data_IF_358388629708
#
_entry.id   IF_358388629708
#
_cell.length_a   1.000
_cell.length_b   1.000
_cell.length_c   1.000
_cell.angle_alpha   90.00
_cell.angle_beta   90.00
_cell.angle_gamma   90.00
#
_symmetry.space_group_name_H-M   'P 1'
#
loop_
_entity.id
_entity.type
_entity.pdbx_description
1 polymer ?
#
# COMPACT_ATOMS: atom_id res chain seq x y z
N UNK A 1 -41.30 3.19 25.16
CA UNK A 1 -40.85 3.41 23.62
C UNK A 1 -39.44 2.98 23.87
N UNK A 2 -39.40 2.00 23.03
CA UNK A 2 -37.84 1.62 23.00
C UNK A 2 -37.17 2.33 21.97
N UNK A 3 -35.85 3.17 22.44
CA UNK A 3 -34.92 3.83 21.46
C UNK A 3 -34.42 2.38 20.52
N UNK A 4 -34.38 1.88 19.13
CA UNK A 4 -33.46 1.09 18.42
C UNK A 4 -31.99 1.62 18.83
N UNK A 5 -31.34 1.08 19.12
CA UNK A 5 -29.76 1.63 18.87
C UNK A 5 -29.53 1.24 17.01
N UNK A 6 -29.26 1.92 16.22
CA UNK A 6 -29.33 2.14 15.19
C UNK A 6 -27.39 1.06 15.07
N UNK A 7 -27.72 0.28 15.16
CA UNK A 7 -26.17 -0.34 14.91
C UNK A 7 -25.85 -0.25 13.40
N UNK A 8 -25.42 0.50 13.25
CA UNK A 8 -24.73 0.33 11.85
C UNK A 8 -23.84 -0.32 11.14
N UNK A 9 -24.59 -1.46 10.86
CA UNK A 9 -23.42 -2.95 10.23
C UNK A 9 -22.39 -2.28 9.52
N UNK A 10 -21.36 -2.33 9.75
CA UNK A 10 -20.25 -2.00 9.02
C UNK A 10 -20.08 -3.04 7.60
N UNK A 11 -20.79 -2.84 7.11
CA UNK A 11 -20.88 -3.72 5.62
C UNK A 11 -19.17 -3.63 4.75
N UNK A 12 -18.44 -4.70 4.94
CA UNK A 12 -17.57 -4.80 4.00
C UNK A 12 -17.75 -3.93 2.37
N UNK A 13 -16.71 -3.54 1.93
CA UNK A 13 -17.21 -3.18 0.62
C UNK A 13 -16.53 -4.24 0.12
N UNK A 14 -17.24 -4.19 -1.64
CA UNK A 14 -16.66 -5.38 -2.20
C UNK A 14 -15.69 -6.16 -2.32
N UNK A 15 -14.52 -5.13 -2.31
CA UNK A 15 -13.34 -5.36 -2.58
C UNK A 15 -12.47 -6.10 -1.15
N UNK A 16 -12.95 -5.95 -0.01
CA UNK A 16 -12.88 -5.89 0.77
C UNK A 16 -13.32 -7.78 1.60
N UNK A 17 -14.15 -7.58 0.70
CA UNK A 17 -14.85 -9.11 0.66
C UNK A 17 -13.77 -10.28 -0.35
N UNK A 18 -14.01 -9.24 -1.60
CA UNK A 18 -12.88 -10.04 -2.41
C UNK A 18 -11.29 -10.45 -1.89
N UNK A 19 -10.37 -9.60 -1.32
CA UNK A 19 -9.61 -9.72 -0.42
C UNK A 19 -9.63 -10.92 0.51
N UNK A 20 -10.64 -10.78 1.70
CA UNK A 20 -11.41 -12.06 2.14
C UNK A 20 -10.95 -13.28 1.90
N UNK A 21 -11.98 -12.98 0.76
CA UNK A 21 -12.14 -14.38 -0.11
C UNK A 21 -10.56 -15.34 -0.81
N UNK A 22 -10.04 -14.27 -0.94
CA UNK A 22 -8.52 -14.93 -1.67
C UNK A 22 -7.93 -14.98 -0.60
N UNK A 23 -7.55 -14.55 0.52
CA UNK A 23 -7.01 -14.92 1.55
C UNK A 23 -7.44 -16.26 2.20
N UNK A 24 -8.34 -16.70 2.45
CA UNK A 24 -8.97 -18.05 3.02
C UNK A 24 -9.52 -19.55 2.17
N UNK A 25 -9.14 -18.57 0.77
CA UNK A 25 -8.38 -19.93 -0.47
C UNK A 25 -7.28 -20.38 -0.01
N UNK A 26 -6.24 -19.20 -0.19
CA UNK A 26 -4.81 -19.29 0.12
C UNK A 26 -4.64 -20.28 1.52
N UNK A 27 -5.30 -19.56 2.35
CA UNK A 27 -4.76 -20.29 3.54
C UNK A 27 -5.92 -21.60 3.54
N UNK A 28 -6.68 -22.27 3.02
CA UNK A 28 -7.55 -23.52 2.55
C UNK A 28 -6.50 -23.94 1.41
N UNK A 29 -4.97 -23.29 0.78
CA UNK A 29 -4.87 -24.03 -0.15
C UNK A 29 -5.47 -24.95 -1.45
N UNK A 30 -6.54 -23.76 -1.47
CA UNK A 30 -7.25 -24.15 -2.89
C UNK A 30 -6.86 -23.53 -3.56
N UNK A 31 -5.99 -22.18 -3.78
CA UNK A 31 -5.02 -21.71 -4.94
C UNK A 31 -3.89 -21.27 -4.47
N UNK A 32 -2.53 -21.11 -5.54
CA UNK A 32 -1.64 -21.14 -4.94
C UNK A 32 -0.93 -20.01 -4.76
N UNK A 33 0.00 -19.22 -4.12
CA UNK A 33 0.71 -18.42 -4.08
C UNK A 33 0.59 -17.38 -4.90
N UNK A 34 1.14 -17.75 -6.46
CA UNK A 34 1.23 -17.05 -7.25
C UNK A 34 -0.43 -16.54 -7.79
N UNK A 35 -1.26 -17.14 -8.00
CA UNK A 35 -2.45 -17.14 -8.02
C UNK A 35 -3.49 -16.28 -7.42
N UNK A 36 -2.86 -16.33 -6.00
CA UNK A 36 -3.24 -14.86 -5.35
C UNK A 36 -3.09 -14.11 -5.31
N UNK A 37 -1.25 -13.81 -5.80
CA UNK A 37 -0.97 -12.63 -5.93
C UNK A 37 -1.25 -11.78 -6.93
N UNK A 38 -1.86 -12.92 -8.18
CA UNK A 38 -2.25 -12.42 -9.74
C UNK A 38 -3.40 -11.46 -9.42
N UNK A 39 -4.24 -12.20 -8.60
CA UNK A 39 -5.66 -12.09 -8.69
C UNK A 39 -5.84 -10.77 -7.46
N UNK A 40 -5.18 -10.60 -6.35
CA UNK A 40 -5.62 -9.89 -5.47
C UNK A 40 -5.75 -8.28 -5.59
N UNK A 41 -6.49 -7.38 -5.53
CA UNK A 41 -7.35 -6.24 -5.63
C UNK A 41 -6.19 -5.76 -5.13
N UNK A 42 -5.08 -4.78 -5.54
CA UNK A 42 -4.43 -3.94 -5.32
C UNK A 42 -5.06 -2.69 -5.25
N UNK A 43 -4.97 -1.85 -4.20
CA UNK A 43 -5.52 -0.53 -4.07
C UNK A 43 -4.57 0.79 -3.72
N UNK A 44 -4.54 1.64 -3.98
CA UNK A 44 -4.00 3.04 -3.55
C UNK A 44 -5.11 4.16 -3.01
N UNK A 45 -4.55 4.22 -1.92
CA UNK A 45 -5.27 5.83 -1.38
C UNK A 45 -4.84 7.12 -2.23
N UNK A 46 -5.96 7.72 -2.62
CA UNK A 46 -6.16 9.31 -3.31
C UNK A 46 -6.02 10.12 -2.37
N UNK A 47 -5.20 11.21 -2.19
CA UNK A 47 -4.67 12.23 -1.53
C UNK A 47 -4.24 13.52 -2.64
N UNK A 48 -4.24 14.22 -2.34
CA UNK A 48 -3.36 15.27 -2.97
C UNK A 48 -1.79 15.35 -2.55
N UNK A 49 -1.25 15.74 -4.03
CA UNK A 49 0.17 15.66 -4.00
C UNK A 49 0.70 16.32 -2.51
N UNK A 50 0.20 17.13 -2.23
CA UNK A 50 0.96 18.14 -1.23
C UNK A 50 0.18 17.62 0.29
N UNK A 51 -0.86 17.30 0.35
CA UNK A 51 -0.73 16.16 1.80
C UNK A 51 -0.27 14.62 1.55
N UNK A 52 -0.23 13.82 0.38
CA UNK A 52 1.03 12.95 0.05
C UNK A 52 2.50 13.13 0.31
N UNK A 53 3.22 14.56 0.06
CA UNK A 53 4.31 14.63 0.39
C UNK A 53 4.58 15.08 1.68
N UNK A 54 3.59 15.96 2.59
CA UNK A 54 4.05 16.45 4.17
C UNK A 54 3.45 15.31 4.17
N UNK A 55 2.99 14.24 4.69
CA UNK A 55 2.52 13.42 5.81
C UNK A 55 3.70 12.25 5.55
N UNK A 56 4.46 12.16 4.14
CA UNK A 56 5.45 11.20 3.88
C UNK A 56 6.85 11.65 4.69
N UNK A 57 6.94 12.86 4.35
CA UNK A 57 8.02 13.73 5.08
C UNK A 57 7.82 14.13 6.41
N UNK A 58 6.80 14.50 7.34
CA UNK A 58 7.09 14.39 8.81
C UNK A 58 7.13 13.05 9.26
N UNK A 59 6.50 11.94 8.36
CA UNK A 59 6.88 10.87 8.92
C UNK A 59 8.37 10.09 8.73
N UNK A 60 9.02 10.38 8.02
CA UNK A 60 10.63 10.54 7.62
C UNK A 60 11.39 10.98 9.11
N UNK A 61 11.35 12.59 9.43
CA UNK A 61 11.42 12.92 10.19
C UNK A 61 11.48 12.64 11.54
N UNK A 62 9.70 12.35 12.19
CA UNK A 62 9.14 11.83 13.03
C UNK A 62 10.11 10.07 13.26
N UNK A 63 10.60 9.32 12.24
CA UNK A 63 11.55 7.84 12.85
C UNK A 63 12.50 8.52 12.58
N UNK A 64 13.02 9.28 12.13
CA UNK A 64 14.76 9.32 11.99
C UNK A 64 15.34 10.70 12.20
N UNK A 65 14.74 11.52 12.92
CA UNK A 65 14.61 12.66 13.09
C UNK A 65 15.33 13.80 12.46
N UNK A 66 15.46 15.02 13.34
CA UNK A 66 15.66 16.68 12.65
C UNK A 66 16.85 16.33 11.53
N UNK A 67 17.93 15.69 12.39
CA UNK A 67 19.56 15.75 11.59
C UNK A 67 19.20 14.91 10.08
N UNK A 68 18.66 13.96 10.28
CA UNK A 68 18.33 13.14 8.99
C UNK A 68 17.87 13.57 7.74
N UNK A 69 16.41 14.77 8.41
CA UNK A 69 15.49 15.35 7.29
C UNK A 69 16.36 16.50 6.81
N UNK A 70 17.31 17.22 7.49
CA UNK A 70 18.15 17.94 6.92
C UNK A 70 19.06 17.57 5.91
N UNK A 71 19.78 16.31 6.29
CA UNK A 71 20.82 15.86 5.09
C UNK A 71 19.78 15.75 4.11
N UNK A 72 18.53 15.90 3.86
CA UNK A 72 18.01 15.21 2.07
C UNK A 72 17.01 15.91 1.92
N UNK A 73 16.34 17.11 3.04
CA UNK A 73 15.71 18.13 2.33
C UNK A 73 15.55 19.07 1.59
N UNK A 74 17.06 19.15 0.63
CA UNK A 74 17.50 20.08 -0.30
C UNK A 74 17.82 18.73 -1.77
N UNK A 75 17.35 17.80 -1.36
CA UNK A 75 17.97 16.56 -2.12
C UNK A 75 16.59 16.36 -2.82
N UNK A 76 15.87 16.91 -3.99
CA UNK A 76 14.94 16.03 -4.59
C UNK A 76 14.44 14.60 -4.91
N UNK A 77 15.55 13.76 -5.04
CA UNK A 77 15.44 12.38 -5.61
C UNK A 77 15.38 11.90 -4.20
N UNK A 78 16.29 12.13 -2.78
CA UNK A 78 15.73 11.76 -1.53
C UNK A 78 14.34 11.94 -1.41
N UNK A 79 13.95 13.10 -1.35
CA UNK A 79 12.51 13.58 -1.07
C UNK A 79 11.43 12.25 -1.57
N UNK A 80 11.56 12.38 -3.28
CA UNK A 80 10.85 11.69 -3.79
C UNK A 80 11.04 10.03 -3.64
N UNK A 81 12.28 9.60 -3.28
CA UNK A 81 12.57 8.13 -2.42
C UNK A 81 11.92 7.89 -1.47
N UNK A 82 11.37 9.51 -0.19
CA UNK A 82 11.07 8.68 0.71
C UNK A 82 9.18 8.86 0.46
N UNK A 83 9.34 9.99 -0.13
CA UNK A 83 7.20 9.86 -0.81
C UNK A 83 6.99 8.69 -1.41
N UNK A 84 7.86 8.32 -2.27
CA UNK A 84 7.38 6.12 -2.93
C UNK A 84 7.74 5.26 -1.71
N UNK A 85 8.79 5.40 -0.78
CA UNK A 85 8.20 4.00 0.03
C UNK A 85 6.86 4.39 0.85
N UNK A 86 6.56 5.55 1.31
CA UNK A 86 5.31 6.12 2.03
C UNK A 86 4.25 5.69 1.22
N UNK A 87 4.03 6.30 0.02
CA UNK A 87 2.66 5.66 -0.91
C UNK A 87 3.00 3.58 -0.82
N UNK A 88 3.96 3.22 -1.78
CA UNK A 88 4.08 1.85 -1.70
C UNK A 88 3.77 1.67 0.14
N UNK A 89 4.35 1.78 1.05
CA UNK A 89 4.25 1.08 2.39
C UNK A 89 2.99 0.98 3.02
N UNK A 90 2.34 2.46 2.86
CA UNK A 90 1.39 3.02 4.06
C UNK A 90 0.24 3.46 3.00
N UNK A 91 -0.25 3.81 1.80
CA UNK A 91 -0.93 4.03 0.88
C UNK A 91 -1.71 3.21 0.40
N UNK A 92 -1.14 1.84 0.41
CA UNK A 92 -1.34 0.05 -0.74
C UNK A 92 -1.97 -0.61 0.44
N UNK A 93 -2.33 -1.68 -0.26
CA UNK A 93 -3.42 -2.28 0.83
C UNK A 93 -2.18 -3.57 0.69
N UNK A 94 -0.60 -3.62 0.23
CA UNK A 94 0.10 -4.54 0.26
C UNK A 94 0.26 -5.08 1.61
N UNK A 95 0.13 -4.50 2.96
CA UNK A 95 0.32 -5.02 4.02
C UNK A 95 -0.09 -5.94 4.04
N UNK A 96 -1.69 -6.07 3.84
CA UNK A 96 -2.94 -7.34 4.21
C UNK A 96 -2.48 -8.53 3.37
N UNK A 97 -2.09 -7.88 2.14
CA UNK A 97 -1.21 -8.95 1.15
C UNK A 97 -0.05 -9.70 1.35
N UNK A 98 0.65 -9.52 2.46
CA UNK A 98 1.65 -10.01 3.06
C UNK A 98 1.43 -10.52 4.30
N UNK A 99 0.31 -10.22 4.89
CA UNK A 99 0.25 -10.96 6.13
C UNK A 99 -0.71 -12.54 6.10
N UNK A 100 -1.36 -12.18 4.82
CA UNK A 100 -1.83 -13.52 4.41
C UNK A 100 -0.86 -14.53 3.34
N UNK A 101 0.47 -14.44 2.99
CA UNK A 101 1.41 -14.64 2.70
C UNK A 101 2.78 -15.48 3.28
N UNK A 102 2.87 -14.77 4.87
CA UNK A 102 3.80 -14.22 5.58
C UNK A 102 4.27 -16.14 6.11
N UNK A 103 3.35 -16.98 5.99
CA UNK A 103 3.88 -18.26 6.42
C UNK A 103 3.32 -19.25 5.37
N UNK A 104 3.07 -19.07 4.40
CA UNK A 104 2.71 -19.82 2.87
C UNK A 104 4.33 -20.17 2.44
N UNK A 105 4.61 -21.17 2.03
CA UNK A 105 5.39 -21.85 1.19
C UNK A 105 5.27 -21.25 -0.26
N UNK A 106 6.65 -20.95 -0.96
CA UNK A 106 6.29 -20.10 -2.24
C UNK A 106 5.57 -18.60 -2.10
N UNK A 107 5.10 -18.19 -0.34
CA UNK A 107 5.07 -16.47 -0.36
C UNK A 107 5.65 -15.72 -0.92
N UNK A 108 7.21 -15.86 -0.38
CA UNK A 108 8.27 -14.88 -0.79
C UNK A 108 8.03 -14.36 -2.59
N UNK A 109 8.27 -15.55 -3.19
CA UNK A 109 7.90 -15.37 -4.68
C UNK A 109 6.60 -14.32 -5.27
N UNK A 110 5.49 -15.08 -4.69
CA UNK A 110 4.31 -14.39 -4.54
C UNK A 110 4.23 -12.69 -4.41
N UNK A 111 4.87 -12.52 -3.04
CA UNK A 111 5.40 -11.44 -2.58
C UNK A 111 5.95 -10.17 -3.44
N UNK A 112 6.82 -10.64 -4.66
CA UNK A 112 7.58 -9.44 -4.70
C UNK A 112 6.90 -9.42 -5.99
N UNK A 113 5.72 -10.35 -6.74
CA UNK A 113 4.71 -9.69 -7.73
C UNK A 113 3.73 -8.96 -6.89
N UNK A 114 3.36 -8.84 -6.34
CA UNK A 114 2.66 -8.25 -5.40
C UNK A 114 3.01 -6.38 -5.07
N UNK A 115 4.50 -6.62 -4.84
CA UNK A 115 5.47 -5.46 -4.51
C UNK A 115 5.08 -4.71 -5.90
N UNK A 116 5.51 -5.37 -7.23
CA UNK A 116 5.55 -4.53 -8.35
C UNK A 116 4.32 -3.87 -9.15
N UNK A 117 3.22 -4.80 -8.37
CA UNK A 117 1.54 -4.14 -8.76
C UNK A 117 1.71 -2.99 -8.13
N UNK A 118 1.91 -2.86 -6.88
CA UNK A 118 1.58 -2.27 -5.97
C UNK A 118 2.70 -0.64 -6.17
N UNK A 119 3.73 -0.77 -6.88
CA UNK A 119 4.72 0.04 -7.45
C UNK A 119 3.41 0.77 -9.02
N UNK A 120 3.42 -0.30 -9.74
CA UNK A 120 2.49 0.39 -10.67
C UNK A 120 1.01 0.72 -10.74
N UNK A 121 0.47 0.26 -9.70
CA UNK A 121 -0.16 0.96 -9.19
C UNK A 121 -0.34 2.36 -8.51
N UNK A 122 0.43 2.66 -7.65
CA UNK A 122 1.17 3.70 -7.65
C UNK A 122 1.19 4.61 -8.48
N UNK A 123 2.24 4.10 -9.47
CA UNK A 123 2.51 5.25 -10.22
C UNK A 123 1.08 5.88 -11.29
N UNK A 124 0.12 5.00 -11.42
CA UNK A 124 -0.56 4.72 -12.12
C UNK A 124 -1.44 5.73 -11.51
N UNK A 125 -1.57 5.69 -10.03
CA UNK A 125 -2.66 6.44 -9.31
C UNK A 125 -2.19 8.31 -8.57
N UNK A 126 -0.18 8.07 -8.87
CA UNK A 126 0.92 8.97 -8.29
C UNK A 126 1.36 9.01 -10.11
N UNK A 127 1.30 10.01 -11.38
CA UNK A 127 2.18 10.08 -12.27
C UNK A 127 3.53 10.84 -11.85
N UNK A 128 3.20 11.55 -10.98
CA UNK A 128 4.14 12.23 -10.60
C UNK A 128 5.46 11.69 -9.46
N UNK A 129 5.31 10.54 -9.43
CA UNK A 129 5.91 9.61 -8.44
C UNK A 129 7.52 9.08 -9.66
N UNK A 130 7.11 9.02 -10.68
CA UNK A 130 7.91 8.63 -11.76
C UNK A 130 9.06 9.41 -12.14
N UNK A 131 10.12 9.03 -12.29
CA UNK A 131 11.51 9.55 -12.74
C UNK A 131 11.32 10.47 -13.61
N UNK A 132 10.75 9.84 -14.43
CA UNK A 132 10.72 10.81 -16.14
C UNK A 132 9.56 11.73 -16.26
N UNK A 133 8.45 11.72 -15.00
CA UNK A 133 7.84 12.70 -14.21
C UNK A 133 8.67 14.44 -14.57
N UNK A 134 10.29 14.35 -13.96
CA UNK A 134 10.77 15.61 -13.65
C UNK A 134 11.69 15.80 -14.74
N UNK A 135 11.90 14.94 -15.69
CA UNK A 135 12.66 15.54 -16.92
C UNK A 135 12.38 16.07 -17.87
N UNK A 136 10.88 16.78 -17.63
CA UNK A 136 10.26 17.84 -18.71
C UNK A 136 10.04 18.73 -17.68
#
# INVERSE_FOLDING_TARGET
MNKASNIKSNKKSKVERQMEKLSNQLQQKEIKPMEYAENFPMKVGRYSKAAVVGTAVAGYKKKYGVKAYKEIQDDFDAIINVVRHFVIGYMTNLKDAYEALEQVKGGKKAFGLLTQRAIDESLRVYPWLDDEYYQY
#
